data_IF_524524691584
#
_entry.id   IF_524524691584
#
_cell.length_a   1.000
_cell.length_b   1.000
_cell.length_c   1.000
_cell.angle_alpha   90.00
_cell.angle_beta   90.00
_cell.angle_gamma   90.00
#
_symmetry.space_group_name_H-M   'P 1'
#
loop_
_entity.id
_entity.type
_entity.pdbx_description
1 polymer ?
#
# COMPACT_ATOMS: atom_id res chain seq x y z
N UNK A 1 -20.55 6.86 -7.01
CA UNK A 1 -19.30 5.99 -7.21
C UNK A 1 -19.30 4.79 -8.01
N UNK A 2 -17.95 4.81 -8.70
CA UNK A 2 -17.92 3.85 -9.48
C UNK A 2 -16.41 3.21 -9.20
N UNK A 3 -16.50 1.75 -9.44
CA UNK A 3 -14.89 0.90 -9.08
C UNK A 3 -14.97 0.17 -9.94
N UNK A 4 -14.17 -0.22 -10.73
CA UNK A 4 -13.72 -0.75 -11.76
C UNK A 4 -12.66 -1.88 -11.72
N UNK A 5 -12.58 -3.50 -11.51
CA UNK A 5 -11.85 -4.53 -11.39
C UNK A 5 -11.21 -4.64 -12.71
N UNK A 6 -9.41 -4.27 -12.92
CA UNK A 6 -8.84 -5.29 -14.34
C UNK A 6 -8.52 -6.45 -13.62
N UNK A 7 -9.15 -7.01 -14.47
CA UNK A 7 -9.22 -8.66 -14.21
C UNK A 7 -7.93 -9.19 -14.30
N UNK A 8 -6.76 -8.97 -13.96
CA UNK A 8 -5.39 -9.42 -14.09
C UNK A 8 -5.54 -10.81 -14.34
N UNK A 9 -6.14 -11.87 -14.16
CA UNK A 9 -6.35 -13.19 -14.40
C UNK A 9 -6.43 -13.48 -15.41
N UNK A 10 -7.83 -13.03 -16.22
CA UNK A 10 -7.89 -12.62 -17.20
C UNK A 10 -6.96 -12.32 -18.36
N UNK A 11 -6.24 -11.61 -17.65
CA UNK A 11 -4.84 -11.08 -18.86
C UNK A 11 -3.73 -12.01 -18.76
N UNK A 12 -3.43 -12.18 -17.68
CA UNK A 12 -2.15 -12.95 -17.51
C UNK A 12 -2.26 -14.81 -18.13
N UNK A 13 -3.88 -15.03 -18.27
CA UNK A 13 -4.63 -16.63 -19.12
C UNK A 13 -4.34 -15.92 -20.87
N UNK A 14 -4.57 -14.46 -21.45
CA UNK A 14 -4.51 -14.21 -22.45
C UNK A 14 -2.68 -13.80 -22.27
N UNK A 15 -2.02 -13.94 -21.78
CA UNK A 15 -0.65 -13.63 -21.71
C UNK A 15 0.44 -14.85 -21.98
N UNK A 16 -0.25 -16.49 -21.40
CA UNK A 16 0.17 -17.26 -20.92
C UNK A 16 0.04 -18.08 -22.99
N UNK A 17 -1.67 -17.81 -23.59
CA UNK A 17 -1.67 -18.08 -24.56
C UNK A 17 -1.03 -17.29 -26.00
N UNK A 18 -0.76 -16.35 -25.54
CA UNK A 18 0.07 -15.34 -26.68
C UNK A 18 1.72 -16.02 -26.61
N UNK A 19 2.08 -15.51 -28.05
CA UNK A 19 3.71 -15.26 -28.15
C UNK A 19 4.16 -14.39 -27.55
N UNK A 20 5.60 -15.30 -26.41
CA UNK A 20 6.18 -14.39 -26.36
C UNK A 20 6.71 -13.06 -25.93
N UNK A 21 6.78 -12.68 -27.41
CA UNK A 21 7.21 -10.95 -27.60
C UNK A 21 5.52 -10.36 -27.69
N UNK A 22 5.00 -10.53 -27.74
CA UNK A 22 3.62 -10.07 -27.55
C UNK A 22 3.30 -9.80 -25.94
N UNK A 23 3.52 -10.51 -25.13
CA UNK A 23 3.08 -10.72 -23.65
C UNK A 23 3.63 -9.66 -23.13
N UNK A 24 4.97 -8.66 -23.28
CA UNK A 24 5.04 -7.25 -22.72
C UNK A 24 4.14 -6.39 -23.01
N UNK A 25 3.19 -6.26 -24.37
CA UNK A 25 2.72 -5.34 -25.09
C UNK A 25 1.53 -5.77 -24.41
N UNK A 26 0.39 -7.04 -24.62
CA UNK A 26 -0.66 -7.20 -23.64
C UNK A 26 -0.45 -6.95 -22.19
N UNK A 27 0.76 -6.55 -21.43
CA UNK A 27 0.91 -6.41 -19.94
C UNK A 27 0.93 -4.49 -20.05
N UNK A 28 1.82 -4.11 -20.79
CA UNK A 28 1.71 -2.61 -20.57
C UNK A 28 0.14 -2.23 -21.16
N UNK A 29 -0.32 -2.74 -21.91
CA UNK A 29 -1.46 -1.96 -23.30
C UNK A 29 -2.95 -2.87 -22.46
N UNK A 30 -2.72 -3.41 -21.92
CA UNK A 30 -4.17 -4.33 -20.84
C UNK A 30 -4.05 -4.14 -19.78
N UNK A 31 -3.00 -4.35 -19.64
CA UNK A 31 -3.21 -4.54 -17.48
C UNK A 31 -2.39 -2.74 -16.79
N UNK A 32 -1.68 -2.56 -17.57
CA UNK A 32 -1.02 -1.14 -16.85
C UNK A 32 -1.22 -0.23 -17.33
N UNK A 33 -2.15 0.00 -18.74
CA UNK A 33 -2.13 1.38 -19.69
C UNK A 33 -4.07 1.64 -18.75
N UNK A 34 -4.64 1.47 -18.24
CA UNK A 34 -5.67 1.35 -17.34
C UNK A 34 -5.13 2.21 -16.19
N UNK A 35 -3.83 2.36 -15.56
CA UNK A 35 -3.14 3.17 -14.52
C UNK A 35 -1.92 3.91 -15.05
N UNK A 36 -2.07 4.48 -16.67
CA UNK A 36 -1.22 5.33 -17.14
C UNK A 36 -1.14 6.79 -16.13
N UNK A 37 -2.41 7.16 -15.75
CA UNK A 37 -2.05 8.74 -14.79
C UNK A 37 -1.18 8.05 -13.50
N UNK A 38 -1.35 7.16 -13.14
CA UNK A 38 -0.98 6.79 -11.87
C UNK A 38 0.53 6.40 -12.07
N UNK A 39 0.88 5.71 -13.16
CA UNK A 39 2.28 5.45 -13.76
C UNK A 39 2.78 7.27 -13.73
N UNK A 40 2.47 7.79 -14.76
CA UNK A 40 2.86 9.12 -15.20
C UNK A 40 3.11 10.09 -14.10
N UNK A 41 2.38 9.74 -12.96
CA UNK A 41 2.67 10.99 -11.17
C UNK A 41 4.31 10.32 -10.37
N UNK A 42 4.36 8.83 -10.82
CA UNK A 42 6.00 9.07 -10.47
C UNK A 42 6.99 8.63 -11.29
N UNK A 43 6.70 9.24 -12.61
CA UNK A 43 7.66 9.32 -13.56
C UNK A 43 7.93 7.96 -14.79
N UNK A 44 6.80 7.44 -14.21
CA UNK A 44 7.23 5.91 -14.96
C UNK A 44 6.31 5.34 -16.46
N UNK A 45 7.34 5.56 -17.22
CA UNK A 45 6.46 5.07 -18.67
C UNK A 45 5.85 3.96 -19.03
N UNK A 46 4.96 3.89 -20.11
CA UNK A 46 4.56 2.86 -20.15
C UNK A 46 5.30 1.57 -20.99
N UNK A 47 6.06 2.16 -21.68
CA UNK A 47 7.48 2.08 -22.89
C UNK A 47 8.03 2.78 -22.33
N UNK A 48 9.67 2.69 -22.39
CA UNK A 48 10.60 3.44 -22.57
C UNK A 48 10.98 3.31 -23.68
N UNK A 49 11.36 5.01 -24.48
CA UNK A 49 12.11 5.58 -25.42
C UNK A 49 13.31 4.52 -25.89
N UNK A 50 13.95 4.27 -25.23
CA UNK A 50 15.29 3.51 -25.16
C UNK A 50 14.51 2.34 -24.34
N UNK A 51 15.88 1.07 -25.81
CA UNK A 51 15.15 -0.24 -25.86
C UNK A 51 15.95 -0.99 -24.44
N UNK A 52 15.23 -1.54 -23.06
CA UNK A 52 15.47 -1.44 -22.09
C UNK A 52 15.79 -0.84 -21.23
N UNK A 53 15.12 0.13 -21.32
CA UNK A 53 15.38 1.30 -20.15
C UNK A 53 14.07 1.18 -19.27
N UNK A 54 13.60 1.90 -18.47
CA UNK A 54 12.94 2.24 -17.33
C UNK A 54 11.83 2.31 -17.66
N UNK A 55 10.50 1.47 -17.52
CA UNK A 55 9.09 0.96 -17.72
C UNK A 55 8.46 0.16 -16.47
N UNK A 56 6.83 0.08 -16.85
CA UNK A 56 6.29 -0.65 -16.09
C UNK A 56 6.66 -2.13 -16.43
N UNK A 57 7.08 -2.70 -17.21
CA UNK A 57 7.60 -3.70 -17.55
C UNK A 57 8.79 -4.14 -16.59
N UNK A 58 10.05 -3.05 -16.58
CA UNK A 58 11.23 -3.17 -15.92
C UNK A 58 10.52 -2.99 -14.29
N UNK A 59 9.95 -1.75 -14.17
CA UNK A 59 9.28 -2.14 -12.60
C UNK A 59 8.52 -3.23 -12.04
N UNK A 60 8.11 -3.84 -12.44
CA UNK A 60 7.51 -5.22 -12.06
C UNK A 60 8.50 -5.98 -11.46
N UNK A 61 9.23 -6.31 -12.09
CA UNK A 61 10.66 -7.56 -11.65
C UNK A 61 10.94 -6.53 -10.52
N UNK A 62 11.62 -5.49 -10.59
CA UNK A 62 12.05 -4.28 -9.37
C UNK A 62 10.87 -4.50 -8.21
N UNK A 63 9.48 -4.41 -8.65
CA UNK A 63 8.67 -3.98 -7.31
C UNK A 63 8.56 -5.73 -6.63
N UNK A 64 8.90 -6.72 -7.14
CA UNK A 64 8.53 -7.61 -6.80
C UNK A 64 8.08 -8.82 -7.03
N UNK A 65 7.71 -8.45 -8.51
CA UNK A 65 6.79 -8.66 -9.57
C UNK A 65 7.27 -9.71 -10.40
N UNK A 66 6.69 -11.08 -11.06
CA UNK A 66 7.15 -11.32 -12.51
C UNK A 66 7.23 -10.31 -13.51
N UNK A 67 8.05 -10.52 -14.11
CA UNK A 67 8.62 -10.13 -15.71
C UNK A 67 7.10 -10.88 -16.12
N UNK A 68 6.78 -9.50 -17.71
CA UNK A 68 5.61 -10.30 -18.49
C UNK A 68 6.05 -11.41 -19.14
N UNK A 69 7.75 -11.48 -19.33
CA UNK A 69 8.08 -13.16 -20.02
C UNK A 69 7.59 -14.25 -19.19
N UNK A 70 7.78 -13.92 -18.22
CA UNK A 70 7.98 -15.03 -17.06
C UNK A 70 6.59 -15.35 -16.49
N UNK A 71 5.56 -14.91 -17.04
CA UNK A 71 4.09 -14.95 -16.98
C UNK A 71 3.95 -16.15 -18.32
N UNK A 72 3.94 -17.86 -17.87
CA UNK A 72 3.76 -18.78 -19.06
C UNK A 72 3.10 -20.20 -18.05
N UNK A 73 3.06 -21.29 -18.86
CA UNK A 73 2.49 -22.12 -18.61
C UNK A 73 2.57 -22.56 -16.79
N UNK A 74 3.67 -22.40 -16.40
CA UNK A 74 4.60 -22.47 -14.95
C UNK A 74 3.49 -22.16 -13.75
N UNK A 75 2.66 -20.88 -14.05
CA UNK A 75 2.36 -19.93 -13.47
C UNK A 75 1.09 -19.91 -13.57
N UNK A 76 0.37 -21.18 -13.99
CA UNK A 76 -1.57 -21.65 -14.40
C UNK A 76 -1.60 -21.67 -12.83
N UNK A 77 -1.34 -22.18 -12.36
CA UNK A 77 -1.81 -22.52 -11.04
C UNK A 77 -1.60 -21.48 -10.08
N UNK A 78 -1.02 -20.82 -10.10
CA UNK A 78 -1.15 -19.30 -9.34
C UNK A 78 -2.02 -18.27 -9.82
N UNK A 79 -2.41 -18.06 -11.07
CA UNK A 79 -3.58 -17.48 -11.54
C UNK A 79 -4.31 -18.02 -11.26
N UNK A 80 -4.67 -19.73 -11.73
CA UNK A 80 -6.11 -19.91 -11.33
C UNK A 80 -6.70 -19.66 -9.58
N UNK A 81 -5.98 -20.01 -8.68
CA UNK A 81 -5.98 -19.51 -7.12
C UNK A 81 -6.40 -17.65 -6.87
N UNK A 82 -6.00 -17.06 -7.89
CA UNK A 82 -6.86 -15.68 -7.92
C UNK A 82 -7.88 -15.61 -8.75
N UNK A 83 -8.11 -16.57 -9.46
CA UNK A 83 -9.37 -16.62 -10.37
C UNK A 83 -10.70 -16.34 -10.06
N UNK A 84 -10.90 -16.72 -8.81
CA UNK A 84 -12.29 -16.90 -8.43
C UNK A 84 -12.86 -15.33 -8.17
N UNK A 85 -14.30 -15.58 -8.76
CA UNK A 85 -15.19 -14.29 -8.92
C UNK A 85 -15.83 -13.98 -7.77
N UNK A 86 -15.41 -14.99 -6.57
CA UNK A 86 -15.51 -14.54 -5.29
C UNK A 86 -14.35 -13.78 -4.67
N UNK A 87 -13.33 -13.98 -5.06
CA UNK A 87 -12.31 -13.36 -4.21
C UNK A 87 -11.69 -12.33 -4.65
N UNK A 88 -12.12 -11.62 -6.05
CA UNK A 88 -12.63 -10.40 -6.87
C UNK A 88 -13.44 -9.63 -6.36
N UNK A 89 -14.82 -10.43 -6.06
CA UNK A 89 -16.25 -9.71 -5.35
C UNK A 89 -15.29 -9.27 -3.78
N UNK A 90 -15.01 -10.28 -3.22
CA UNK A 90 -14.31 -9.46 -1.85
C UNK A 90 -13.46 -8.68 -1.59
N UNK A 91 -12.38 -8.59 -3.05
CA UNK A 91 -11.53 -7.44 -2.99
C UNK A 91 -12.26 -5.89 -3.53
N UNK A 92 -13.46 -5.86 -4.38
CA UNK A 92 -14.41 -4.94 -4.79
C UNK A 92 -15.13 -4.68 -3.78
N UNK A 93 -15.74 -5.55 -2.75
CA UNK A 93 -16.54 -5.50 -1.72
C UNK A 93 -15.71 -4.46 -0.58
N UNK A 94 -14.32 -4.90 -0.29
CA UNK A 94 -13.60 -4.35 0.90
C UNK A 94 -13.50 -2.64 0.16
N UNK A 95 -12.78 -2.41 -0.89
CA UNK A 95 -12.38 -1.30 -1.48
C UNK A 95 -14.07 -0.53 -1.08
N UNK A 96 -14.63 -1.07 -2.25
CA UNK A 96 -16.50 -0.16 -1.90
C UNK A 96 -16.89 0.13 -0.27
N UNK A 97 -16.48 -0.59 0.49
CA UNK A 97 -17.41 -0.51 1.75
C UNK A 97 -16.38 0.30 2.42
N UNK A 98 -15.43 0.57 2.37
CA UNK A 98 -14.29 1.73 2.94
C UNK A 98 -14.50 2.88 2.63
N UNK A 99 -15.14 2.94 0.68
CA UNK A 99 -15.68 4.14 0.38
C UNK A 99 -16.68 4.71 0.83
N UNK A 100 -17.61 3.86 0.79
CA UNK A 100 -19.34 4.08 1.10
C UNK A 100 -19.18 4.68 2.39
N UNK A 101 -18.35 3.69 3.90
CA UNK A 101 -18.59 4.36 4.93
C UNK A 101 -17.83 5.91 5.18
N UNK A 102 -17.18 6.52 4.39
CA UNK A 102 -16.82 7.97 3.94
C UNK A 102 -18.09 8.49 4.14
N UNK A 103 -18.76 8.26 2.84
CA UNK A 103 -19.88 9.12 2.26
C UNK A 103 -20.97 8.66 3.35
N UNK A 104 -21.30 7.95 3.69
CA UNK A 104 -22.12 7.20 4.63
C UNK A 104 -22.26 8.20 6.17
N UNK A 105 -20.79 8.62 6.52
CA UNK A 105 -20.02 9.54 7.65
C UNK A 105 -20.74 11.03 7.26
N UNK A 106 -20.95 11.23 5.78
CA UNK A 106 -21.32 12.66 5.76
C UNK A 106 -19.84 13.53 5.24
N UNK A 107 -18.94 12.55 4.64
CA UNK A 107 -17.65 12.96 3.95
C UNK A 107 -17.66 12.88 2.30
N UNK A 108 -17.89 13.88 1.32
CA UNK A 108 -17.91 13.94 0.42
C UNK A 108 -16.81 13.81 -0.39
N UNK A 109 -16.52 12.28 -1.12
CA UNK A 109 -15.07 11.99 -1.76
C UNK A 109 -14.78 12.99 -3.39
N UNK A 110 -13.80 13.61 -3.38
CA UNK A 110 -13.80 14.63 -4.60
C UNK A 110 -13.68 13.22 -6.08
N UNK A 111 -12.67 12.56 -5.64
CA UNK A 111 -12.62 11.07 -6.32
C UNK A 111 -13.68 9.91 -6.68
N UNK A 112 -14.70 9.56 -7.25
CA UNK A 112 -15.82 9.12 -7.65
C UNK A 112 -15.35 8.24 -8.99
N UNK A 113 -14.42 8.12 -9.21
CA UNK A 113 -13.81 6.60 -9.81
C UNK A 113 -12.73 5.92 -9.55
N UNK A 114 -12.31 4.52 -9.60
CA UNK A 114 -11.68 3.95 -8.97
C UNK A 114 -11.76 2.81 -9.95
N UNK A 115 -10.27 2.51 -10.31
CA UNK A 115 -9.67 0.98 -10.80
C UNK A 115 -8.82 0.41 -9.95
N UNK A 116 -9.17 -0.56 -9.64
CA UNK A 116 -8.13 -1.30 -9.27
C UNK A 116 -7.50 -2.90 -10.03
N UNK A 117 -6.72 -3.50 -9.21
CA UNK A 117 -6.10 -4.31 -9.88
C UNK A 117 -5.65 -5.85 -8.40
N UNK A 118 -5.04 -6.68 -8.90
CA UNK A 118 -4.56 -7.73 -8.14
C UNK A 118 -2.96 -8.36 -8.81
N UNK A 119 -2.25 -8.12 -8.91
CA UNK A 119 -0.62 -8.67 -8.92
C UNK A 119 -0.08 -9.79 -8.33
N UNK A 120 0.71 -10.41 -9.41
CA UNK A 120 1.15 -12.09 -8.97
C UNK A 120 2.56 -11.33 -8.38
N UNK A 121 2.93 -11.62 -7.27
CA UNK A 121 4.60 -11.74 -6.87
C UNK A 121 5.40 -12.63 -7.14
N UNK A 122 6.62 -12.79 -7.61
CA UNK A 122 7.63 -13.68 -7.30
C UNK A 122 8.09 -14.02 -5.99
N UNK A 123 7.67 -15.50 -5.45
CA UNK A 123 8.22 -15.55 -4.12
C UNK A 123 9.81 -15.58 -3.77
N UNK A 124 10.32 -15.89 -5.15
CA UNK A 124 11.67 -16.19 -4.75
C UNK A 124 12.42 -14.70 -5.15
N UNK A 125 11.32 -13.77 -5.48
CA UNK A 125 11.84 -12.21 -5.62
C UNK A 125 12.38 -11.65 -4.35
N UNK A 126 13.65 -10.81 -4.31
CA UNK A 126 14.32 -10.40 -2.48
C UNK A 126 12.44 -9.67 -1.95
N UNK A 127 12.78 -8.85 -3.16
CA UNK A 127 11.60 -7.63 -2.64
C UNK A 127 10.15 -8.17 -2.00
N UNK A 128 9.80 -9.33 -3.36
CA UNK A 128 8.32 -10.11 -2.47
C UNK A 128 8.75 -10.49 -1.14
N UNK A 129 10.17 -11.27 -0.53
CA UNK A 129 9.92 -11.55 0.50
C UNK A 129 9.93 -10.44 2.03
N UNK A 130 10.28 -9.31 1.17
CA UNK A 130 10.37 -8.28 2.50
C UNK A 130 8.51 -7.70 2.75
N UNK A 131 7.97 -7.52 1.58
CA UNK A 131 6.68 -7.10 1.61
C UNK A 131 5.36 -8.60 2.11
N UNK A 132 6.16 -9.16 2.06
CA UNK A 132 5.41 -10.61 2.40
C UNK A 132 4.24 -11.09 1.50
N UNK A 133 3.55 -12.18 1.56
CA UNK A 133 2.32 -12.36 0.32
C UNK A 133 1.06 -11.63 0.22
N UNK A 134 1.41 -10.94 0.75
CA UNK A 134 -0.21 -9.88 0.07
C UNK A 134 0.46 -8.28 0.80
N UNK A 135 0.25 -7.48 0.04
CA UNK A 135 0.21 -5.68 -0.03
C UNK A 135 -0.59 -5.16 -0.74
N UNK A 136 0.28 -3.61 -0.86
CA UNK A 136 -0.88 -2.57 -1.97
C UNK A 136 -0.21 -1.63 -1.67
N UNK A 137 -1.07 -0.81 -2.89
CA UNK A 137 -0.11 0.42 -3.15
C UNK A 137 -2.22 1.53 -3.66
N UNK A 138 -2.25 2.52 -2.13
CA UNK A 138 -3.90 2.81 -2.70
C UNK A 138 -3.19 4.94 -2.52
N UNK A 139 -1.67 4.86 -3.15
CA UNK A 139 -0.94 6.39 -2.84
C UNK A 139 -1.66 7.63 -3.93
N UNK A 140 -2.27 6.91 -5.08
CA UNK A 140 -3.09 7.84 -6.25
C UNK A 140 -4.38 7.95 -5.88
N UNK A 141 -5.17 8.71 -5.73
CA UNK A 141 -6.79 8.85 -5.60
C UNK A 141 -7.14 8.18 -7.23
N UNK A 142 -8.15 7.67 -6.69
CA UNK A 142 -8.77 6.75 -8.26
C UNK A 142 -7.50 5.65 -8.62
N UNK A 143 -6.52 4.90 -7.90
CA UNK A 143 -6.02 4.26 -8.39
C UNK A 143 -5.64 3.55 -7.10
N UNK A 144 -5.78 2.03 -6.89
CA UNK A 144 -5.44 0.62 -5.97
C UNK A 144 -4.95 -0.57 -6.56
N UNK A 145 -3.61 -0.78 -6.44
CA UNK A 145 -3.16 -2.24 -6.58
C UNK A 145 -2.80 -3.09 -5.28
N UNK A 146 -3.24 -4.21 -5.70
CA UNK A 146 -2.76 -4.98 -4.72
C UNK A 146 -1.45 -5.94 -5.29
N UNK A 147 -0.90 -6.55 -4.33
CA UNK A 147 0.01 -7.75 -4.74
C UNK A 147 0.02 -8.69 -3.95
N UNK A 148 0.34 -10.53 -4.49
CA UNK A 148 -0.19 -11.43 -4.24
C UNK A 148 1.17 -12.18 -4.35
N UNK A 149 1.11 -12.95 -3.48
CA UNK A 149 2.25 -14.56 -3.67
C UNK A 149 0.69 -15.50 -3.24
N UNK A 150 0.01 -16.33 -3.71
CA UNK A 150 -1.33 -16.63 -3.78
C UNK A 150 -1.01 -18.17 -2.98
N UNK A 151 -1.52 -18.05 -1.77
CA UNK A 151 -2.03 -19.38 -0.91
C UNK A 151 -3.01 -18.80 0.06
N UNK A 152 -3.67 -19.61 0.96
CA UNK A 152 -4.93 -19.69 1.88
C UNK A 152 -4.91 -18.38 2.54
N UNK A 153 -3.64 -18.09 3.36
CA UNK A 153 -3.63 -17.03 3.76
C UNK A 153 -3.81 -15.50 3.32
N UNK A 154 -3.02 -15.50 2.31
CA UNK A 154 -3.00 -14.09 1.72
C UNK A 154 -4.17 -14.03 0.61
N UNK A 155 -4.35 -15.22 0.43
CA UNK A 155 -6.37 -14.56 -0.37
C UNK A 155 -7.59 -14.32 0.97
N UNK A 156 -7.12 -14.31 2.00
CA UNK A 156 -7.93 -13.95 2.73
C UNK A 156 -7.48 -12.63 3.38
N UNK A 157 -6.45 -12.44 3.44
CA UNK A 157 -5.81 -10.85 3.83
C UNK A 157 -5.89 -10.05 2.76
N UNK A 158 -5.80 -10.33 1.95
CA UNK A 158 -5.68 -9.12 0.44
C UNK A 158 -7.15 -8.14 0.50
N UNK A 159 -7.74 -8.42 0.54
CA UNK A 159 -9.08 -7.48 0.80
C UNK A 159 -8.69 -6.76 2.19
N UNK A 160 -8.34 -7.25 3.33
CA UNK A 160 -7.94 -6.14 4.37
C UNK A 160 -6.99 -5.65 4.06
N UNK A 161 -5.82 -5.96 3.39
CA UNK A 161 -4.88 -4.47 2.86
C UNK A 161 -5.60 -3.64 1.57
N UNK A 162 -6.12 -4.35 0.92
CA UNK A 162 -7.05 -3.14 0.21
C UNK A 162 -7.58 -1.93 0.72
N UNK A 163 -8.36 -2.69 2.67
CA UNK A 163 -8.95 -1.48 3.01
C UNK A 163 -8.17 -0.40 3.55
N UNK A 164 -6.68 -0.80 4.07
CA UNK A 164 -5.72 -0.21 4.34
C UNK A 164 -5.26 0.94 3.32
N UNK A 165 -5.36 0.36 2.01
CA UNK A 165 -4.78 0.88 1.14
C UNK A 165 -5.75 1.82 0.23
N UNK A 166 -6.69 1.67 0.78
CA UNK A 166 -8.26 2.65 0.24
C UNK A 166 -8.46 3.38 1.02
N UNK A 167 -8.18 3.28 2.03
CA UNK A 167 -7.69 4.70 3.57
C UNK A 167 -6.41 5.40 3.03
N UNK A 168 -5.47 5.14 2.16
CA UNK A 168 -4.47 5.93 2.12
C UNK A 168 -5.39 7.09 0.71
N UNK A 169 -5.77 6.10 -0.16
CA UNK A 169 -6.80 6.61 -1.16
C UNK A 169 -7.55 7.95 -0.94
N UNK A 170 -8.12 7.92 0.00
CA UNK A 170 -8.87 8.59 0.76
C UNK A 170 -8.27 9.63 1.15
N UNK A 171 -7.10 9.31 2.10
CA UNK A 171 -6.43 10.83 3.02
C UNK A 171 -5.82 11.51 1.96
N UNK A 172 -5.07 10.97 0.95
CA UNK A 172 -4.60 11.67 -0.52
C UNK A 172 -5.22 12.55 -1.17
N UNK A 173 -7.14 12.63 -0.94
CA UNK A 173 -7.69 13.45 -1.62
C UNK A 173 -7.94 14.67 -0.75
N UNK A 174 -7.06 14.63 0.76
CA UNK A 174 -7.30 16.02 1.38
C UNK A 174 -6.62 16.33 2.11
N UNK A 175 -5.23 15.75 1.84
CA UNK A 175 -4.02 16.51 2.02
C UNK A 175 -3.05 16.68 0.92
N UNK A 176 -3.49 16.31 -0.44
CA UNK A 176 -3.00 16.75 -1.45
C UNK A 176 -1.53 16.25 -1.20
N UNK A 177 -0.95 15.30 -2.51
CA UNK A 177 0.37 15.22 -2.29
C UNK A 177 1.22 15.81 -2.65
N UNK A 178 2.21 15.94 -1.79
CA UNK A 178 3.62 17.21 -2.47
C UNK A 178 4.58 16.32 -2.16
N UNK A 179 5.62 16.86 -2.57
CA UNK A 179 7.31 16.31 -2.53
C UNK A 179 7.86 16.58 -1.44
N UNK A 180 7.29 17.54 -0.35
CA UNK A 180 7.82 18.28 0.98
C UNK A 180 6.95 16.94 1.55
N UNK A 181 6.61 15.90 1.59
CA UNK A 181 6.02 14.69 2.59
C UNK A 181 6.75 14.68 3.46
N UNK A 182 6.36 14.86 4.79
CA UNK A 182 7.32 14.99 5.94
C UNK A 182 7.06 13.51 6.49
N UNK A 183 8.22 13.02 7.42
CA UNK A 183 8.26 11.71 8.64
C UNK A 183 6.55 11.74 9.30
N UNK A 184 6.41 12.70 9.72
CA UNK A 184 4.87 12.76 10.41
C UNK A 184 3.77 12.60 9.44
N UNK A 185 3.39 13.28 8.37
CA UNK A 185 2.63 13.02 7.54
C UNK A 185 2.89 10.89 7.04
N UNK A 186 3.99 10.83 6.77
CA UNK A 186 3.66 8.81 6.68
C UNK A 186 3.10 8.51 7.46
N UNK A 187 3.68 8.61 9.24
CA UNK A 187 3.58 7.61 9.90
C UNK A 187 1.83 8.02 10.42
N UNK A 188 1.40 9.20 10.28
CA UNK A 188 0.39 9.73 10.50
C UNK A 188 -1.16 8.92 9.40
N UNK A 189 -0.38 8.80 7.77
CA UNK A 189 -1.21 8.21 6.88
C UNK A 189 -0.93 6.85 7.25
N UNK A 190 -0.01 6.17 7.29
CA UNK A 190 -0.13 4.70 7.86
C UNK A 190 -0.66 4.34 9.28
N UNK A 191 -0.54 4.94 10.19
CA UNK A 191 -1.75 4.73 11.23
C UNK A 191 -3.13 4.96 11.09
N UNK A 192 -3.55 6.08 10.62
CA UNK A 192 -4.91 6.23 9.96
C UNK A 192 -5.09 5.01 9.31
N UNK A 193 -4.43 4.45 7.95
CA UNK A 193 -4.74 3.30 7.42
C UNK A 193 -5.08 1.97 8.18
N UNK A 194 -3.79 1.48 8.90
CA UNK A 194 -4.23 0.52 9.81
C UNK A 194 -4.92 0.37 10.97
N UNK A 195 -5.60 1.67 11.20
CA UNK A 195 -6.62 1.97 12.42
C UNK A 195 -8.06 1.64 11.98
N UNK A 196 -8.13 1.94 10.78
CA UNK A 196 -9.02 2.21 9.31
C UNK A 196 -9.34 0.47 9.25
N UNK A 197 -8.16 -0.44 8.48
CA UNK A 197 -8.25 -1.74 9.05
C UNK A 197 -8.48 -2.44 9.74
N UNK A 198 -7.92 -2.14 10.88
CA UNK A 198 -8.50 -2.35 12.27
C UNK A 198 -10.13 -2.17 12.67
N UNK A 199 -10.38 -1.27 12.49
CA UNK A 199 -11.99 -0.66 12.78
C UNK A 199 -13.10 -1.79 11.65
N UNK A 200 -12.52 -1.87 10.57
CA UNK A 200 -13.40 -2.83 9.68
C UNK A 200 -13.41 -4.30 9.62
N UNK A 201 -12.36 -4.44 10.21
CA UNK A 201 -12.09 -5.99 10.03
C UNK A 201 -11.60 -7.14 11.53
N UNK A 202 -11.40 -6.31 12.37
CA UNK A 202 -10.90 -6.64 13.85
C UNK A 202 -9.51 -6.35 14.36
N UNK A 203 -9.30 -5.91 15.44
CA UNK A 203 -7.80 -5.66 15.62
C UNK A 203 -7.12 -7.33 15.22
N UNK A 204 -7.18 -8.64 15.06
CA UNK A 204 -6.84 -9.49 14.82
C UNK A 204 -6.62 -9.36 13.13
N UNK A 205 -6.52 -8.97 12.37
CA UNK A 205 -6.36 -8.89 11.15
C UNK A 205 -5.58 -7.41 10.63
N UNK A 206 -5.28 -6.87 11.90
CA UNK A 206 -3.98 -5.85 11.28
C UNK A 206 -2.68 -6.76 10.93
N UNK A 207 -0.98 -5.75 10.25
CA UNK A 207 -0.79 -6.62 9.69
C UNK A 207 0.52 -6.73 10.59
N UNK A 208 1.15 -7.83 10.42
CA UNK A 208 1.89 -8.48 11.48
C UNK A 208 3.32 -7.53 11.66
N UNK A 209 3.12 -6.18 11.77
CA UNK A 209 4.22 -5.28 11.69
C UNK A 209 3.61 -4.54 12.95
N UNK A 210 2.50 -4.58 13.64
CA UNK A 210 2.49 -3.41 14.87
C UNK A 210 2.69 -4.66 16.07
N UNK A 211 1.90 -6.28 15.74
CA UNK A 211 2.15 -7.25 16.72
C UNK A 211 3.01 -7.50 17.28
N UNK A 212 4.50 -6.89 16.77
CA UNK A 212 5.60 -7.49 17.13
C UNK A 212 6.72 -6.33 17.54
N UNK A 213 6.46 -5.11 17.94
CA UNK A 213 6.82 -3.89 18.51
C UNK A 213 6.00 -4.35 20.54
N UNK A 214 7.27 -4.48 21.03
CA UNK A 214 7.16 -4.09 22.88
C UNK A 214 6.85 -2.49 22.93
N UNK A 215 5.72 -2.61 23.89
CA UNK A 215 5.81 -0.92 24.94
C UNK A 215 7.22 -0.53 24.73
N UNK A 216 8.17 -1.21 25.44
CA UNK A 216 9.18 -0.47 25.94
C UNK A 216 10.24 -0.18 24.75
N UNK A 217 9.98 -1.08 23.87
CA UNK A 217 10.78 -0.77 22.52
C UNK A 217 10.24 0.60 21.60
N UNK A 218 9.06 0.58 22.00
CA UNK A 218 8.21 1.83 21.37
C UNK A 218 8.51 3.13 22.37
N UNK A 219 8.44 2.82 23.90
CA UNK A 219 8.73 4.11 24.29
C UNK A 219 10.25 4.61 24.58
N UNK A 220 10.91 3.71 24.36
CA UNK A 220 12.65 4.01 24.68
C UNK A 220 13.40 3.79 23.59
N UNK A 221 12.80 3.37 22.07
CA UNK A 221 13.83 3.02 21.01
C UNK A 221 13.03 4.53 19.95
N UNK A 222 12.00 3.86 19.79
CA UNK A 222 11.01 4.33 18.43
C UNK A 222 10.32 5.92 18.59
N UNK A 223 9.72 6.02 19.59
CA UNK A 223 9.21 7.72 20.31
C UNK A 223 10.41 8.77 19.95
N UNK A 224 11.12 8.45 20.75
CA UNK A 224 12.00 9.21 20.92
C UNK A 224 13.01 9.94 19.15
N UNK A 225 13.46 8.81 18.46
CA UNK A 225 13.68 9.12 17.07
C UNK A 225 12.72 9.53 16.38
N UNK A 226 11.68 9.05 16.21
CA UNK A 226 10.60 9.59 15.19
C UNK A 226 10.20 10.98 15.75
N UNK A 227 10.39 11.34 17.31
CA UNK A 227 9.63 12.64 17.71
C UNK A 227 11.14 13.81 16.70
N UNK A 228 11.94 13.34 17.09
CA UNK A 228 13.21 14.13 16.42
C UNK A 228 13.36 14.49 15.44
N UNK A 229 12.47 13.47 14.97
CA UNK A 229 12.67 13.58 13.08
C UNK A 229 11.48 13.72 12.12
N UNK A 230 10.33 14.35 12.92
CA UNK A 230 8.98 14.62 12.50
C UNK A 230 8.88 15.32 11.11
N UNK A 231 9.37 16.15 10.97
CA UNK A 231 9.59 17.18 10.15
C UNK A 231 10.89 17.07 8.80
N UNK A 232 11.48 15.56 8.87
CA UNK A 232 12.24 14.91 7.61
C UNK A 232 11.67 14.95 6.32
N UNK A 233 11.78 15.47 5.68
CA UNK A 233 11.60 15.08 3.89
C UNK A 233 12.22 14.40 2.87
N UNK A 234 13.56 13.92 3.37
CA UNK A 234 14.30 12.84 2.40
C UNK A 234 13.53 11.82 2.55
N UNK A 235 12.70 11.51 1.26
CA UNK A 235 12.25 9.96 1.09
C UNK A 235 13.26 8.80 1.50
N UNK A 236 14.57 9.17 1.28
CA UNK A 236 15.39 7.78 1.60
C UNK A 236 15.23 7.66 3.40
N UNK A 237 15.72 8.75 3.58
CA UNK A 237 15.62 8.71 5.19
C UNK A 237 13.95 8.23 5.85
N UNK A 238 13.38 8.83 5.11
CA UNK A 238 11.55 8.92 5.50
C UNK A 238 11.49 6.53 5.27
N UNK A 239 11.81 6.67 4.59
CA UNK A 239 11.67 4.63 4.45
C UNK A 239 12.84 4.02 5.35
N UNK A 240 13.85 4.65 5.52
CA UNK A 240 14.10 3.97 6.98
C UNK A 240 13.60 4.02 8.38
N UNK A 241 13.06 5.15 8.76
CA UNK A 241 12.21 5.20 9.79
C UNK A 241 11.07 4.54 9.85
N UNK A 242 10.47 4.36 8.66
CA UNK A 242 9.16 3.38 8.30
C UNK A 242 9.47 2.02 8.58
N UNK A 243 10.16 1.32 7.65
CA UNK A 243 10.71 -0.23 7.53
C UNK A 243 11.93 -0.47 8.55
N UNK A 244 12.81 0.50 9.00
CA UNK A 244 13.93 0.00 9.64
C UNK A 244 14.93 -0.19 9.45
N UNK A 245 16.08 -0.59 9.94
CA UNK A 245 17.74 -0.84 9.65
C UNK A 245 18.07 -1.98 8.64
N UNK A 246 17.12 -3.27 8.83
CA UNK A 246 17.30 -4.64 8.69
C UNK A 246 17.20 -4.39 6.58
N UNK A 247 15.75 -3.97 6.56
CA UNK A 247 15.30 -3.59 5.48
C UNK A 247 15.71 -2.71 4.70
N UNK A 248 16.32 -1.56 5.34
CA UNK A 248 17.15 -0.70 4.69
C UNK A 248 18.71 -0.98 4.03
N UNK A 249 19.38 -1.88 4.81
CA UNK A 249 20.53 -2.48 4.65
C UNK A 249 20.96 -3.35 3.75
N UNK A 250 19.43 -3.75 2.80
CA UNK A 250 19.71 -4.12 1.51
C UNK A 250 19.19 -3.61 0.49
N UNK A 251 19.03 -2.50 0.63
CA UNK A 251 19.04 -1.48 0.05
C UNK A 251 20.13 -0.46 -0.11
N UNK A 252 21.32 -0.45 0.71
CA UNK A 252 22.30 0.04 0.83
C UNK A 252 22.25 1.54 1.60
N UNK A 253 20.84 1.62 2.25
CA UNK A 253 20.75 3.01 3.01
C UNK A 253 21.35 2.40 4.13
N UNK A 254 21.77 3.83 4.96
CA UNK A 254 22.26 3.72 6.23
C UNK A 254 21.27 3.80 7.13
N UNK A 255 21.73 2.98 8.28
CA UNK A 255 21.07 2.58 9.26
C UNK A 255 20.89 3.99 10.77
N UNK A 256 19.32 4.13 10.74
CA UNK A 256 18.63 5.35 11.33
C UNK A 256 18.42 4.82 13.08
N UNK A 257 19.15 3.56 13.18
CA UNK A 257 18.55 2.77 14.47
C UNK A 257 17.29 2.57 14.92
N UNK A 258 16.01 2.59 13.97
CA UNK A 258 15.29 1.65 13.82
C UNK A 258 14.81 0.26 13.60
N UNK A 259 14.57 -0.40 14.64
CA UNK A 259 13.78 -1.77 14.13
C UNK A 259 12.51 -2.00 13.52
N UNK A 260 12.56 -2.98 12.89
CA UNK A 260 11.90 -3.26 11.33
C UNK A 260 10.62 -3.18 12.11
N UNK A 261 9.72 -2.05 10.89
CA UNK A 261 8.42 -1.45 10.65
C UNK A 261 7.90 -0.63 11.58
N UNK A 262 9.05 0.06 12.07
CA UNK A 262 8.79 0.96 13.71
C UNK A 262 7.48 2.03 13.57
N UNK A 263 8.34 2.40 12.09
CA UNK A 263 6.98 3.83 11.79
C UNK A 263 5.61 3.34 11.68
N UNK A 264 5.60 2.33 11.32
CA UNK A 264 4.09 1.49 11.67
C UNK A 264 3.60 1.52 12.99
N UNK A 265 4.73 0.53 13.54
CA UNK A 265 3.77 0.69 15.22
C UNK A 265 3.85 1.97 15.99
N UNK A 266 4.59 3.25 15.45
CA UNK A 266 4.38 4.01 16.36
C UNK A 266 3.33 5.30 15.65
N UNK A 267 2.76 4.66 14.30
CA UNK A 267 1.74 5.64 13.51
C UNK A 267 0.96 4.80 14.15
N UNK A 268 0.42 3.55 14.37
CA UNK A 268 -0.37 3.11 14.78
C UNK A 268 -1.16 3.35 16.07
N UNK A 269 -0.49 3.66 17.14
CA UNK A 269 -0.38 4.10 18.60
C UNK A 269 -0.69 5.55 18.64
N UNK A 270 -0.03 6.13 17.72
CA UNK A 270 -0.06 7.66 18.14
C UNK A 270 -2.00 7.60 17.51
N UNK A 271 -2.14 7.49 16.36
CA UNK A 271 -3.69 7.24 15.51
C UNK A 271 -4.61 6.90 16.60
N UNK A 272 -4.15 5.77 17.63
CA UNK A 272 -4.79 4.80 18.38
C UNK A 272 -5.13 6.08 19.80
N UNK A 273 -3.87 6.58 20.27
CA UNK A 273 -3.81 7.22 21.14
C UNK A 273 -5.10 8.60 20.99
N UNK A 274 -4.92 9.48 19.88
CA UNK A 274 -5.31 10.57 19.16
C UNK A 274 -6.94 10.24 19.09
N UNK A 275 -7.58 8.81 18.43
CA UNK A 275 -9.66 8.41 18.45
C UNK A 275 -9.43 8.45 19.83
N UNK A 276 -9.10 7.85 21.15
CA UNK A 276 -8.94 7.74 21.81
C UNK A 276 -9.87 8.78 22.84
N UNK A 277 -8.37 10.06 23.07
CA UNK A 277 -8.48 11.03 23.42
C UNK A 277 -9.74 12.19 22.85
N UNK A 278 -9.73 11.82 21.68
CA UNK A 278 -10.75 12.75 21.37
C UNK A 278 -12.13 12.47 20.73
N UNK A 279 -11.99 11.05 21.27
CA UNK A 279 -13.83 10.60 20.65
C UNK A 279 -14.24 10.54 19.02
N UNK A 280 -13.18 10.60 18.09
CA UNK A 280 -13.27 11.11 16.81
C UNK A 280 -13.69 9.68 15.75
N UNK A 281 -14.29 10.11 15.29
CA UNK A 281 -14.25 8.32 14.37
C UNK A 281 -13.36 8.55 13.66
N UNK A 282 -12.77 7.27 13.23
CA UNK A 282 -11.67 7.10 12.59
C UNK A 282 -11.66 7.97 10.87
N UNK A 283 -13.37 7.96 10.21
CA UNK A 283 -13.51 8.68 8.95
C UNK A 283 -12.68 9.65 8.96
N UNK A 284 -13.65 10.41 10.06
CA UNK A 284 -13.17 12.16 10.28
C UNK A 284 -11.77 12.37 10.72
N UNK A 285 -10.93 11.26 11.36
CA UNK A 285 -9.39 11.27 11.73
C UNK A 285 -9.09 10.97 10.68
N UNK A 286 -9.11 10.56 9.28
CA UNK A 286 -8.54 10.25 8.12
C UNK A 286 -8.50 11.28 7.41
N UNK A 287 -9.20 12.42 7.69
CA UNK A 287 -9.33 13.71 6.68
C UNK A 287 -8.78 15.29 7.43
N UNK A 288 -8.89 14.80 8.95
CA UNK A 288 -8.26 15.68 9.56
C UNK A 288 -6.56 16.07 9.60
N UNK A 289 -6.05 17.14 8.98
CA UNK A 289 -4.80 17.60 8.96
C UNK A 289 -3.47 16.88 9.91
N UNK A 290 -2.13 16.40 9.46
CA UNK A 290 -1.52 15.89 10.35
C UNK A 290 -1.26 17.05 11.13
N UNK A 291 -0.90 18.00 10.80
CA UNK A 291 -0.75 19.57 12.11
C UNK A 291 -1.34 19.49 13.25
N UNK A 292 -2.70 19.14 12.84
CA UNK A 292 -3.87 19.00 13.83
C UNK A 292 -3.73 17.77 14.66
N UNK A 293 -3.62 16.83 13.89
CA UNK A 293 -3.67 15.43 14.78
C UNK A 293 -2.18 15.71 15.95
N UNK A 294 -1.27 16.13 15.15
CA UNK A 294 0.04 16.20 16.19
C UNK A 294 0.12 17.35 17.09
N UNK A 295 -0.43 18.02 17.24
CA UNK A 295 -0.95 19.38 18.36
C UNK A 295 -1.77 18.67 19.40
N UNK A 296 -2.71 17.81 18.49
CA UNK A 296 -3.87 16.90 19.64
C UNK A 296 -3.23 15.88 20.49
N UNK A 297 -1.67 15.56 20.14
CA UNK A 297 -0.80 14.35 20.59
C UNK A 297 0.13 14.47 21.32
N UNK A 298 0.44 15.73 21.78
CA UNK A 298 1.58 16.38 21.92
C UNK A 298 2.21 15.60 23.30
N UNK A 299 1.34 14.98 23.94
CA UNK A 299 1.46 13.78 25.52
C UNK A 299 1.63 12.38 24.97
N UNK A 300 1.49 12.38 23.53
CA UNK A 300 1.80 11.04 23.51
C UNK A 300 3.21 10.86 23.45
N UNK A 301 4.06 11.67 22.99
CA UNK A 301 5.81 11.55 23.10
C UNK A 301 6.17 11.96 24.34
N UNK A 302 5.71 11.60 25.67
CA UNK A 302 6.20 11.88 26.92
C UNK A 302 6.03 10.24 27.34
#
# INVERSE_FOLDING_TARGET
>A
MKITAIRSDKIYKKMISAKVEERDNIYRYELMKPFEFKWSCIGMPLKSEQEGGYDVVMASTIGGGFAPSQINSERTSDIEKISSDDFWQACENSIAKTLHGFEDNGISLPTQEYIFTVMLNDLHNPMSKMTGDYCGDGGIPGYIIGTIIPNQESLKMLPVALAHETNHNVRWQFMQWNPNVTLADMIISEGLAENFAAFMFGEDKIGMWVKNTSEETLNTVIKPVIKENLYENDFNKLSAYLYGDEIMAMRGVKSVGMPYCAGYACGYQLVKHYLEKKGKSIYEATITPTADILKETEDFWN
#
